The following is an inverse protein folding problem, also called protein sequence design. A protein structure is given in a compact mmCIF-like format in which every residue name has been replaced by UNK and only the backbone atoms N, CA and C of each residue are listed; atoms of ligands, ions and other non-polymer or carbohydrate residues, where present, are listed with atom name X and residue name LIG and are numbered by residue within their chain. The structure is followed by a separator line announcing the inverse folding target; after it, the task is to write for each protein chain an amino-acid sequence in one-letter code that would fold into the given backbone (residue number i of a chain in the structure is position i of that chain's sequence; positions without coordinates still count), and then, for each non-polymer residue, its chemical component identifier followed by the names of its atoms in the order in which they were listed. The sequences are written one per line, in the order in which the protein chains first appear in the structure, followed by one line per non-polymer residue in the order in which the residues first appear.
data_IF_223706855540
#
_entry.id   IF_223706855540
#
_cell.length_a   1.000
_cell.length_b   1.000
_cell.length_c   1.000
_cell.angle_alpha   90.00
_cell.angle_beta   90.00
_cell.angle_gamma   90.00
#
_symmetry.space_group_name_H-M   'P 1'
#
loop_
_entity.id
_entity.type
_entity.pdbx_description
1 polymer ?
#
# COMPACT_ATOMS: atom_id res chain seq x y z
N UNK A 1 0.87 20.33 14.67
CA UNK A 1 -0.96 19.89 14.11
C UNK A 1 -0.96 20.34 12.99
N UNK A 2 -1.38 19.37 12.41
CA UNK A 2 -2.15 19.17 11.11
C UNK A 2 -1.64 17.79 10.59
N UNK A 3 -2.36 17.06 10.49
CA UNK A 3 -2.26 15.37 10.17
C UNK A 3 -3.21 15.66 9.55
N UNK A 4 -3.15 15.51 8.13
CA UNK A 4 -4.34 15.31 6.96
C UNK A 4 -4.49 13.29 7.26
N UNK A 5 -5.42 13.28 7.92
CA UNK A 5 -5.60 12.08 8.16
C UNK A 5 -6.99 11.20 7.03
N UNK A 6 -6.37 9.94 6.88
CA UNK A 6 -8.22 9.45 6.42
C UNK A 6 -7.79 9.97 4.65
N UNK A 7 -8.21 9.42 3.35
CA UNK A 7 -8.03 8.82 2.32
C UNK A 7 -8.08 10.60 1.44
N UNK A 8 -7.64 10.78 0.46
CA UNK A 8 -7.13 11.92 0.33
C UNK A 8 -6.79 11.89 -1.08
N UNK A 9 -7.82 11.97 -1.95
CA UNK A 9 -7.82 12.11 -3.84
C UNK A 9 -6.87 13.47 -4.10
N UNK A 10 -5.86 12.89 -4.39
CA UNK A 10 -4.98 13.68 -5.04
C UNK A 10 -5.03 14.14 -6.74
N UNK A 11 -5.42 13.32 -7.95
CA UNK A 11 -5.93 13.17 -9.24
C UNK A 11 -7.19 12.41 -8.89
N UNK A 12 -7.72 12.81 -10.32
CA UNK A 12 -8.60 11.90 -10.84
C UNK A 12 -8.44 11.77 -12.64
N UNK A 13 -8.43 10.70 -12.92
CA UNK A 13 -8.27 10.81 -14.27
C UNK A 13 -9.48 10.72 -14.95
N UNK A 14 -9.90 10.98 -16.24
CA UNK A 14 -11.48 10.68 -16.98
C UNK A 14 -11.45 9.36 -16.77
N UNK A 15 -12.92 9.15 -16.43
CA UNK A 15 -13.60 7.69 -15.89
C UNK A 15 -12.48 6.69 -15.59
N UNK A 16 -11.76 6.92 -14.41
CA UNK A 16 -11.05 6.20 -13.54
C UNK A 16 -11.30 4.68 -13.84
N UNK A 17 -10.23 4.03 -14.37
CA UNK A 17 -10.38 2.50 -14.71
C UNK A 17 -9.29 1.78 -13.87
N UNK A 18 -8.71 2.58 -12.66
CA UNK A 18 -8.13 1.70 -11.72
C UNK A 18 -7.56 2.96 -11.03
N UNK A 19 -7.68 2.54 -8.74
CA UNK A 19 -7.39 3.03 -8.29
C UNK A 19 -5.72 3.08 -7.54
N UNK A 20 -4.97 4.19 -7.38
CA UNK A 20 -3.24 3.92 -7.15
C UNK A 20 -3.70 4.69 -5.98
N UNK A 21 -3.35 3.89 -4.66
CA UNK A 21 -3.79 4.06 -3.03
C UNK A 21 -1.98 4.34 -2.39
N UNK A 22 -1.25 5.50 -2.41
CA UNK A 22 -0.33 5.26 -1.75
C UNK A 22 -0.55 5.29 -0.04
N UNK A 23 0.50 4.65 0.18
CA UNK A 23 0.43 4.78 2.46
C UNK A 23 1.76 4.57 2.82
N UNK A 24 1.86 5.66 3.61
CA UNK A 24 2.88 6.28 3.68
C UNK A 24 3.12 5.55 5.44
N UNK A 25 4.92 5.87 5.67
CA UNK A 25 5.28 4.76 6.76
C UNK A 25 5.65 5.63 8.42
N UNK A 26 6.28 4.81 9.45
CA UNK A 26 6.52 6.06 10.51
C UNK A 26 7.02 7.22 10.01
N UNK A 27 6.42 7.80 11.10
CA UNK A 27 6.68 9.42 11.28
C UNK A 27 7.01 10.04 9.48
N UNK A 28 5.53 9.61 9.19
CA UNK A 28 5.42 9.77 7.09
C UNK A 28 4.66 10.64 7.77
N UNK A 29 4.05 11.44 6.28
CA UNK A 29 3.02 12.32 6.07
C UNK A 29 2.16 11.98 4.84
N UNK A 30 1.04 12.05 4.64
CA UNK A 30 0.42 11.66 3.09
C UNK A 30 1.01 12.45 1.89
N UNK A 31 1.47 13.54 2.37
CA UNK A 31 1.70 14.61 1.01
C UNK A 31 3.72 14.61 1.09
N UNK A 32 4.14 14.82 2.66
CA UNK A 32 5.80 15.08 2.94
C UNK A 32 6.41 14.31 2.46
N UNK A 33 5.70 12.77 2.89
CA UNK A 33 7.05 11.28 2.33
C UNK A 33 6.73 11.48 0.95
N UNK A 34 6.17 11.70 0.03
CA UNK A 34 6.17 11.27 -1.29
C UNK A 34 6.83 12.76 -2.15
N UNK A 35 7.07 13.98 -1.10
CA UNK A 35 7.75 15.32 -1.86
C UNK A 35 8.77 15.39 -1.38
N UNK A 36 10.08 15.86 -2.66
CA UNK A 36 11.16 15.68 -2.77
C UNK A 36 11.88 17.20 -1.62
N UNK A 37 12.40 17.28 -1.26
CA UNK A 37 12.97 18.23 -0.25
C UNK A 37 13.41 19.66 -0.51
N UNK A 38 14.28 19.45 -2.04
CA UNK A 38 14.68 20.44 -2.42
C UNK A 38 14.36 21.62 -3.44
N UNK A 39 13.19 20.15 -4.45
CA UNK A 39 12.45 20.95 -5.19
C UNK A 39 10.80 20.66 -4.88
N UNK A 40 10.59 20.45 -3.64
CA UNK A 40 8.87 20.80 -3.43
C UNK A 40 8.26 19.65 -4.27
N UNK A 41 8.44 18.78 -5.01
CA UNK A 41 8.07 18.15 -5.89
C UNK A 41 7.30 16.92 -5.30
N UNK A 42 5.69 16.98 -5.73
CA UNK A 42 5.42 15.78 -4.78
C UNK A 42 4.62 14.89 -6.21
N UNK A 43 5.36 14.44 -6.58
CA UNK A 43 5.11 13.44 -7.67
C UNK A 43 3.72 12.27 -8.05
N UNK A 44 3.34 12.06 -7.01
CA UNK A 44 2.03 11.70 -7.23
C UNK A 44 1.15 12.80 -7.25
N UNK A 45 1.06 13.85 -7.87
CA UNK A 45 0.03 15.20 -7.57
C UNK A 45 0.23 15.57 -8.76
N UNK A 46 1.74 15.86 -9.16
CA UNK A 46 2.75 16.38 -9.88
C UNK A 46 2.37 16.36 -11.83
N UNK A 47 1.42 17.00 -12.95
CA UNK A 47 0.80 16.87 -14.03
C UNK A 47 2.22 16.75 -15.09
N UNK A 48 3.53 16.91 -14.57
CA UNK A 48 4.39 16.15 -15.59
C UNK A 48 4.81 15.04 -14.69
N UNK A 49 4.39 13.82 -13.69
CA UNK A 49 4.95 12.58 -13.25
C UNK A 49 3.69 12.26 -13.34
N UNK A 50 3.71 11.57 -12.20
CA UNK A 50 2.45 10.52 -12.41
C UNK A 50 1.51 10.55 -12.85
N UNK A 51 0.32 11.63 -12.83
CA UNK A 51 -0.81 11.96 -13.76
C UNK A 51 -0.83 11.66 -14.87
N UNK A 52 0.23 12.37 -15.66
CA UNK A 52 0.35 11.92 -16.88
C UNK A 52 0.58 10.82 -18.11
N UNK A 53 1.29 9.73 -16.99
CA UNK A 53 1.67 8.50 -17.21
C UNK A 53 0.48 7.87 -17.01
N UNK A 54 -0.60 8.17 -16.02
CA UNK A 54 -1.85 7.39 -15.50
C UNK A 54 -3.23 8.44 -16.23
N UNK A 55 -3.00 8.56 -17.00
CA UNK A 55 -4.41 9.49 -17.48
C UNK A 55 -5.73 8.97 -16.88
N UNK A 56 -5.69 7.81 -17.01
CA UNK A 56 -7.09 7.16 -16.10
C UNK A 56 -7.14 6.78 -15.34
N UNK A 57 -6.23 6.74 -14.39
CA UNK A 57 -6.27 6.02 -12.97
C UNK A 57 -7.15 7.88 -12.16
N UNK A 58 -7.28 7.00 -10.79
CA UNK A 58 -7.57 8.05 -9.52
C UNK A 58 -6.60 7.30 -8.11
N UNK A 59 -5.72 8.61 -8.42
CA UNK A 59 -4.75 8.92 -7.23
C UNK A 59 -5.12 8.92 -6.07
N UNK A 60 -4.79 8.19 -4.87
CA UNK A 60 -5.17 8.27 -3.72
C UNK A 60 -4.24 8.42 -2.90
N UNK A 61 -3.72 9.12 -1.36
CA UNK A 61 -2.73 8.88 -0.45
C UNK A 61 -3.74 8.57 1.07
N UNK A 62 -3.47 7.55 1.33
CA UNK A 62 -4.06 7.29 2.76
C UNK A 62 -3.05 7.75 3.98
N UNK A 63 -3.36 8.87 4.44
CA UNK A 63 -2.68 9.46 5.79
C UNK A 63 -3.53 9.05 7.36
N UNK A 64 -2.63 8.38 8.24
CA UNK A 64 -2.42 8.13 9.40
C UNK A 64 -1.73 8.50 10.46
N UNK A 65 -1.82 8.33 12.11
CA UNK A 65 -1.37 8.69 12.83
C UNK A 65 -0.16 7.83 12.97
N UNK A 66 1.21 7.90 12.27
CA UNK A 66 2.68 7.62 12.04
C UNK A 66 3.62 7.52 13.20
N UNK A 67 3.37 8.26 14.59
CA UNK A 67 4.10 8.71 15.22
C UNK A 67 4.71 6.97 15.83
N UNK A 68 6.40 7.43 15.86
CA UNK A 68 6.72 6.29 16.50
C UNK A 68 6.51 5.90 18.15
N UNK A 69 6.16 6.64 18.85
CA UNK A 69 5.68 6.14 19.92
C UNK A 69 4.50 5.87 20.11
N UNK A 70 3.67 5.95 18.99
CA UNK A 70 2.52 5.25 19.23
C UNK A 70 2.79 4.21 18.39
N UNK A 71 3.55 3.86 17.81
CA UNK A 71 3.16 2.41 16.81
C UNK A 71 4.43 1.81 17.36
N UNK A 72 5.32 1.52 18.21
CA UNK A 72 6.08 0.96 18.97
C UNK A 72 5.82 0.42 20.02
N UNK A 73 5.32 1.25 20.86
CA UNK A 73 4.35 0.55 22.06
C UNK A 73 3.68 -0.95 22.37
N UNK A 74 3.79 -0.92 23.46
CA UNK A 74 2.74 -2.41 24.03
C UNK A 74 1.40 -2.45 22.91
N UNK A 75 0.74 -1.41 22.57
CA UNK A 75 -0.61 -1.52 21.98
C UNK A 75 -0.12 -1.19 20.36
N UNK A 76 1.10 -1.51 19.97
CA UNK A 76 1.22 -1.18 18.45
C UNK A 76 0.55 -2.05 17.22
N UNK A 77 0.39 -3.22 17.87
CA UNK A 77 -0.79 -4.56 16.85
C UNK A 77 -1.93 -3.62 16.82
N UNK A 78 -2.55 -3.24 18.37
CA UNK A 78 -3.87 -2.54 17.75
C UNK A 78 -4.05 -1.44 16.69
N UNK A 79 -3.00 -0.48 17.32
CA UNK A 79 -3.04 0.85 16.66
C UNK A 79 -3.20 0.60 15.33
N UNK A 80 -2.21 -0.32 14.49
CA UNK A 80 -2.30 -1.18 12.94
C UNK A 80 -3.49 -1.16 12.49
N UNK A 81 -3.81 -1.96 13.62
CA UNK A 81 -4.88 -3.06 13.33
C UNK A 81 -6.49 -1.64 12.61
N UNK A 82 -6.57 -0.77 14.02
CA UNK A 82 -7.03 0.09 13.28
C UNK A 82 -7.15 1.01 12.35
N UNK A 83 -5.59 1.73 12.40
CA UNK A 83 -5.16 2.19 10.81
C UNK A 83 -5.75 1.15 9.48
N UNK A 84 -5.57 -0.01 9.35
CA UNK A 84 -6.14 -1.08 8.14
C UNK A 84 -7.55 -1.32 8.21
N UNK A 85 -8.45 -0.89 9.67
CA UNK A 85 -9.84 -0.76 9.43
C UNK A 85 -10.08 0.00 9.11
N UNK A 86 -9.55 1.63 9.23
CA UNK A 86 -10.11 3.13 8.52
C UNK A 86 -9.84 3.02 7.14
N UNK A 87 -8.33 2.22 6.83
CA UNK A 87 -8.44 2.20 5.25
C UNK A 87 -9.11 1.22 4.71
N UNK A 88 -9.97 -0.08 4.74
CA UNK A 88 -10.70 -0.57 4.35
C UNK A 88 -12.51 0.38 4.66
N UNK A 89 -12.71 0.81 5.93
CA UNK A 89 -14.03 1.59 5.44
C UNK A 89 -13.92 2.88 5.04
N UNK A 90 -12.92 3.81 4.72
CA UNK A 90 -12.63 4.59 3.15
C UNK A 90 -12.49 4.14 1.85
N UNK A 91 -11.94 3.05 2.05
CA UNK A 91 -11.91 2.35 0.95
C UNK A 91 -13.00 1.69 0.30
N UNK A 92 -14.44 1.91 0.99
CA UNK A 92 -15.24 1.15 0.58
C UNK A 92 -16.49 1.64 -0.54
N UNK A 93 -16.29 2.91 -0.47
CA UNK A 93 -17.23 4.20 -0.93
C UNK A 93 -17.69 3.98 -2.82
N UNK A 94 -17.26 3.47 -3.31
CA UNK A 94 -16.60 3.66 -5.06
C UNK A 94 -16.41 1.95 -5.72
N UNK A 95 -17.26 1.07 -5.62
CA UNK A 95 -15.71 -0.37 -5.35
C UNK A 95 -16.57 -1.57 -6.50
N UNK A 96 -15.94 -1.78 -7.84
CA UNK A 96 -15.74 -2.79 -7.97
C UNK A 96 -14.27 -2.26 -9.00
N UNK A 97 -13.57 -1.14 -8.77
CA UNK A 97 -12.61 -0.54 -9.79
C UNK A 97 -11.34 -0.85 -9.03
N UNK A 98 -10.30 -2.09 -10.16
CA UNK A 98 -8.90 -2.29 -9.26
C UNK A 98 -8.01 -1.12 -8.10
N UNK A 99 -7.64 -1.58 -8.03
CA UNK A 99 -6.28 -1.19 -6.96
C UNK A 99 -5.21 -1.72 -6.77
N UNK A 100 -4.17 -0.77 -6.71
CA UNK A 100 -2.74 -0.76 -6.41
C UNK A 100 -2.53 -0.28 -5.68
N UNK A 101 -1.90 -0.35 -4.50
CA UNK A 101 -0.75 0.09 -3.28
C UNK A 101 0.54 0.25 -3.66
N UNK A 102 0.84 1.67 -3.41
CA UNK A 102 2.37 1.94 -2.97
C UNK A 102 2.33 1.98 -1.76
N UNK A 103 3.23 1.20 -1.27
CA UNK A 103 3.83 1.36 0.27
C UNK A 103 5.12 1.65 0.48
N UNK A 104 5.49 2.52 1.66
CA UNK A 104 6.43 2.77 1.87
C UNK A 104 6.45 2.62 3.35
N UNK A 105 7.97 1.77 3.35
CA UNK A 105 7.91 1.33 5.07
C UNK A 105 6.99 0.64 5.53
N UNK A 106 6.36 1.20 7.23
CA UNK A 106 5.45 0.46 7.72
C UNK A 106 3.60 0.62 7.12
N UNK A 107 3.74 1.47 6.36
CA UNK A 107 2.44 1.27 5.14
C UNK A 107 2.46 0.09 4.68
N UNK A 108 3.31 -0.85 4.40
CA UNK A 108 3.12 -1.97 4.05
C UNK A 108 2.53 -2.61 4.63
N UNK A 109 3.03 -2.76 6.13
CA UNK A 109 2.41 -3.39 7.24
C UNK A 109 0.67 -3.12 7.16
N UNK A 110 0.82 -2.33 7.45
CA UNK A 110 -0.69 -1.21 7.33
C UNK A 110 -1.50 -1.92 6.36
N UNK A 111 -1.21 -2.06 4.93
CA UNK A 111 -2.04 -2.49 3.76
C UNK A 111 -1.89 -4.14 4.21
N UNK A 112 -1.27 -4.91 4.15
CA UNK A 112 -1.32 -6.37 4.85
C UNK A 112 -2.14 -6.57 5.57
N UNK A 113 -2.05 -5.65 6.79
CA UNK A 113 -2.64 -5.86 7.92
C UNK A 113 -4.63 -5.66 7.64
N UNK A 114 -4.60 -4.74 6.49
CA UNK A 114 -5.90 -4.10 5.70
C UNK A 114 -6.62 -5.26 4.89
N UNK A 115 -5.85 -6.17 4.37
CA UNK A 115 -6.00 -6.51 3.38
C UNK A 115 -6.85 -8.33 3.94
N UNK A 116 -6.04 -8.55 4.96
CA UNK A 116 -5.94 -9.75 5.75
C UNK A 116 -7.73 -9.45 6.54
N UNK A 117 -7.32 -7.95 7.14
CA UNK A 117 -8.78 -8.17 7.55
C UNK A 117 -9.82 -7.96 7.03
N UNK A 118 -10.04 -7.01 5.58
CA UNK A 118 -11.12 -7.39 4.23
C UNK A 118 -11.48 -9.07 4.12
N UNK A 119 -10.26 -9.79 3.60
CA UNK A 119 -10.15 -11.04 3.53
C UNK A 119 -11.47 -12.06 4.07
N UNK A 120 -11.37 -11.44 5.58
CA UNK A 120 -11.65 -12.22 6.69
C UNK A 120 -13.23 -11.92 6.26
N UNK A 121 -13.56 -10.78 5.89
CA UNK A 121 -15.09 -9.98 5.78
C UNK A 121 -16.45 -11.07 5.40
N UNK A 122 -16.77 -12.17 5.40
CA UNK A 122 -17.37 -12.70 4.04
C UNK A 122 -19.03 -12.87 4.79
N UNK A 123 -18.96 -12.14 5.51
CA UNK A 123 -20.73 -12.40 5.87
C UNK A 123 -21.59 -11.37 5.39
N UNK A 124 -22.48 -11.81 4.90
CA UNK A 124 -23.80 -10.89 4.92
C UNK A 124 -23.57 -9.05 5.19
N UNK A 125 -23.43 -9.24 6.59
CA UNK A 125 -23.64 -7.73 7.18
C UNK A 125 -22.39 -6.85 6.93
N UNK A 126 -21.21 -7.26 6.65
CA UNK A 126 -20.23 -6.83 6.48
C UNK A 126 -18.83 -7.28 4.98
N UNK A 127 -19.83 -7.70 4.09
CA UNK A 127 -19.49 -8.41 2.71
C UNK A 127 -18.66 -7.19 2.01
N UNK A 128 -19.77 -5.64 1.94
CA UNK A 128 -18.64 -4.63 1.60
C UNK A 128 -17.00 -4.31 1.83
N UNK A 129 -17.14 -4.75 3.19
CA UNK A 129 -15.08 -4.70 3.18
C UNK A 129 -14.39 -5.79 2.43
N UNK A 130 -15.23 -7.06 1.91
CA UNK A 130 -14.49 -8.26 1.48
C UNK A 130 -13.89 -7.17 -0.07
N UNK A 131 -14.79 -6.02 -0.43
CA UNK A 131 -14.71 -5.80 -1.87
C UNK A 131 -13.04 -5.41 -2.22
N UNK A 132 -12.46 -4.88 -1.21
CA UNK A 132 -11.11 -4.36 -1.13
C UNK A 132 -9.97 -5.20 -0.95
N UNK A 133 -10.34 -6.49 -0.25
CA UNK A 133 -9.60 -7.40 -1.29
C UNK A 133 -9.85 -8.43 -2.68
N UNK A 134 -10.95 -8.15 -2.92
CA UNK A 134 -11.23 -8.88 -4.43
C UNK A 134 -10.39 -7.84 -5.52
N UNK A 135 -10.79 -6.78 -4.80
CA UNK A 135 -10.44 -5.43 -6.00
C UNK A 135 -8.42 -5.12 -6.04
N UNK A 136 -8.22 -5.63 -4.86
CA UNK A 136 -6.68 -5.80 -4.86
C UNK A 136 -5.93 -6.12 -5.80
N UNK A 137 -5.37 -5.70 -6.76
CA UNK A 137 -4.97 -6.56 -7.77
C UNK A 137 -3.23 -6.30 -7.67
N UNK A 138 -2.36 -5.34 -7.18
CA UNK A 138 -1.20 -5.50 -6.60
C UNK A 138 -0.63 -4.96 -5.69
N UNK A 139 0.65 -4.85 -4.87
CA UNK A 139 1.14 -4.09 -4.02
C UNK A 139 2.59 -3.99 -4.69
N UNK A 140 2.99 -2.39 -4.54
CA UNK A 140 4.54 -1.95 -4.64
C UNK A 140 4.95 -1.55 -3.50
N UNK A 141 5.96 -2.31 -2.45
CA UNK A 141 6.54 -2.28 -1.76
C UNK A 141 7.78 -1.77 -1.37
N UNK A 142 8.03 0.03 -0.96
CA UNK A 142 8.92 0.46 -0.46
C UNK A 142 9.89 0.24 0.78
N UNK A 143 10.48 -0.44 0.71
CA UNK A 143 11.27 -0.06 1.98
C UNK A 143 10.68 -1.35 3.11
N UNK A 144 9.68 -2.02 2.66
CA UNK A 144 8.55 -2.33 3.82
C UNK A 144 9.48 -3.50 4.66
N UNK A 145 9.75 -3.97 6.03
CA UNK A 145 10.03 -5.22 7.14
C UNK A 145 9.04 -6.09 6.82
N UNK A 146 9.41 -6.92 6.08
CA UNK A 146 8.52 -8.11 5.75
C UNK A 146 8.16 -9.30 7.16
N UNK A 147 9.33 -9.39 7.68
CA UNK A 147 9.21 -10.36 9.05
C UNK A 147 9.48 -9.57 10.29
N UNK A 148 8.30 -10.10 10.77
CA UNK A 148 7.90 -9.18 12.34
C UNK A 148 9.50 -9.39 13.24
N UNK A 149 9.47 -8.79 14.16
CA UNK A 149 11.06 -8.66 15.07
C UNK A 149 11.53 -10.10 15.47
N UNK A 150 12.57 -9.92 14.55
CA UNK A 150 13.88 -10.32 15.34
C UNK A 150 14.66 -9.37 15.84
N UNK A 151 15.04 -9.18 17.07
CA UNK A 151 16.10 -8.03 17.93
C UNK A 151 16.77 -7.15 17.31
N UNK A 152 16.99 -7.62 16.04
CA UNK A 152 18.06 -7.20 15.36
C UNK A 152 17.54 -6.16 13.90
N UNK A 153 16.17 -6.58 13.87
CA UNK A 153 15.66 -5.46 12.85
C UNK A 153 14.79 -4.24 13.48
N UNK A 154 14.59 -4.67 14.59
CA UNK A 154 14.25 -3.22 15.15
C UNK A 154 15.49 -2.48 15.95
N UNK A 155 16.44 -2.61 16.44
CA UNK A 155 17.23 -2.25 17.00
C UNK A 155 17.97 -1.26 15.63
N UNK A 156 18.25 -1.91 14.07
CA UNK A 156 18.43 -1.31 12.71
C UNK A 156 17.54 -0.09 12.80
N UNK A 157 16.57 -0.27 13.28
CA UNK A 157 15.51 0.85 12.74
C UNK A 157 15.80 2.26 13.37
N UNK A 158 16.26 1.90 14.99
CA UNK A 158 16.60 2.83 15.68
C UNK A 158 17.61 3.53 16.22
N UNK A 159 18.44 2.78 15.63
CA UNK A 159 20.83 2.54 15.89
C UNK A 159 21.20 3.42 14.84
N UNK A 160 20.87 3.66 13.84
CA UNK A 160 21.11 4.27 12.68
C UNK A 160 21.02 6.10 12.51
N UNK A 161 20.62 6.10 14.02
CA UNK A 161 20.58 7.19 13.78
C UNK A 161 22.33 8.15 14.36
N UNK A 162 22.92 6.93 14.77
CA UNK A 162 24.36 7.47 15.02
C UNK A 162 25.60 7.46 14.20
N UNK A 163 26.19 8.59 13.63
CA UNK A 163 27.45 8.26 13.13
C UNK A 163 26.95 8.88 11.28
N UNK A 164 26.81 10.09 10.94
CA UNK A 164 27.27 10.47 9.92
C UNK A 164 28.79 9.58 10.04
N UNK A 165 29.84 9.56 8.67
CA UNK A 165 30.93 9.34 8.84
C UNK A 165 31.67 8.00 8.87
N UNK A 166 31.37 7.37 7.98
CA UNK A 166 31.91 5.74 7.04
C UNK A 166 31.48 5.66 5.45
N UNK A 167 32.43 5.57 4.65
CA UNK A 167 32.31 4.70 3.36
C UNK A 167 32.25 3.25 3.25
N UNK A 168 31.10 2.76 3.53
CA UNK A 168 31.34 1.45 3.29
C UNK A 168 30.04 0.16 2.67
N UNK A 169 30.04 -0.18 1.38
CA UNK A 169 29.59 -1.10 0.95
C UNK A 169 28.63 -2.04 1.95
N UNK A 170 27.41 -2.21 1.67
CA UNK A 170 26.44 -3.24 2.29
C UNK A 170 25.62 -4.09 1.71
N UNK A 171 25.84 -5.69 0.91
CA UNK A 171 25.73 -6.18 0.28
C UNK A 171 24.51 -7.05 1.47
N UNK A 172 23.15 -7.12 1.57
CA UNK A 172 22.23 -7.82 2.74
C UNK A 172 21.68 -8.95 2.57
N UNK A 173 21.80 -9.84 2.87
CA UNK A 173 21.55 -11.31 2.65
C UNK A 173 20.46 -11.71 2.16
N UNK A 174 20.44 -12.95 1.55
CA UNK A 174 19.53 -13.45 0.42
C UNK A 174 17.76 -13.80 1.10
N UNK A 175 17.54 -14.15 2.61
CA UNK A 175 16.73 -14.62 2.89
C UNK A 175 15.86 -14.41 3.61
N UNK A 176 15.76 -13.16 3.68
CA UNK A 176 14.59 -12.15 4.51
C UNK A 176 13.11 -11.66 4.15
N UNK A 177 13.18 -11.75 3.10
CA UNK A 177 11.64 -11.75 2.68
C UNK A 177 10.43 -12.16 2.19
N UNK A 178 9.36 -12.05 3.16
CA UNK A 178 7.84 -12.39 2.87
C UNK A 178 7.58 -13.87 2.46
N UNK A 179 6.43 -14.01 3.01
CA UNK A 179 5.52 -15.42 2.58
C UNK A 179 5.78 -15.05 1.08
N UNK A 180 6.23 -16.57 0.26
CA UNK A 180 6.01 -16.43 -1.18
C UNK A 180 4.35 -16.51 -2.18
N UNK A 181 4.25 -15.15 -2.27
CA UNK A 181 2.78 -15.23 -2.96
C UNK A 181 3.88 -15.46 -4.61
N UNK A 182 3.60 -16.16 -5.47
CA UNK A 182 4.27 -16.77 -6.25
C UNK A 182 4.93 -15.64 -8.11
N UNK A 183 4.53 -14.42 -7.39
CA UNK A 183 4.95 -13.50 -8.53
C UNK A 183 5.35 -12.68 -8.05
N UNK A 184 6.37 -12.80 -6.81
CA UNK A 184 7.20 -10.83 -6.33
C UNK A 184 8.56 -10.77 -7.17
N UNK A 185 8.04 -9.67 -7.87
CA UNK A 185 9.55 -9.06 -8.63
C UNK A 185 9.80 -8.02 -7.23
N UNK A 186 11.31 -8.56 -7.89
CA UNK A 186 12.48 -7.44 -6.48
C UNK A 186 13.18 -6.57 -7.69
N UNK A 187 13.38 -5.67 -7.17
CA UNK A 187 14.15 -4.88 -7.77
C UNK A 187 15.21 -3.49 -7.03
N UNK A 188 16.02 -3.42 -6.83
CA UNK A 188 17.04 -2.33 -5.76
C UNK A 188 17.14 -0.83 -6.57
N UNK A 189 17.24 -0.14 -5.58
CA UNK A 189 17.18 1.19 -5.35
C UNK A 189 18.94 1.66 -5.19
N UNK A 190 19.74 2.49 -5.36
CA UNK A 190 20.96 2.93 -4.92
C UNK A 190 20.18 4.11 -4.22
N UNK A 191 19.54 4.18 -3.25
CA UNK A 191 18.85 5.10 -2.57
C UNK A 191 18.77 5.03 -1.20
N UNK A 192 19.12 6.62 -0.36
CA UNK A 192 18.97 6.12 1.38
C UNK A 192 17.31 5.51 1.71
N UNK A 193 17.02 5.63 2.67
CA UNK A 193 15.29 4.33 2.65
C UNK A 193 14.19 6.01 2.84
N UNK A 194 14.63 7.00 3.13
CA UNK A 194 13.69 8.10 2.79
C UNK A 194 13.47 8.99 1.53
N UNK A 195 14.70 8.68 0.25
CA UNK A 195 14.77 9.33 -0.60
C UNK A 195 13.99 8.37 -1.94
N UNK A 196 14.44 6.86 -1.18
CA UNK A 196 13.93 6.06 -2.35
C UNK A 196 12.47 6.25 -3.07
N UNK A 197 11.14 7.00 -2.36
CA UNK A 197 10.23 6.95 -2.27
C UNK A 197 9.78 8.43 -2.91
N UNK A 198 10.75 9.61 -2.89
CA UNK A 198 10.74 10.80 -3.44
C UNK A 198 11.43 10.95 -5.21
N UNK A 199 10.57 11.62 -5.96
CA UNK A 199 11.04 11.49 -7.18
C UNK A 199 11.27 13.04 -7.57
N UNK A 200 11.82 13.52 -8.41
CA UNK A 200 12.33 15.07 -9.27
C UNK A 200 12.04 14.82 -10.24
N UNK A 201 12.22 13.60 -11.16
CA UNK A 201 11.61 13.69 -12.43
C UNK A 201 11.28 12.65 -13.10
N UNK A 202 11.14 12.55 -14.64
CA UNK A 202 10.42 11.62 -15.30
C UNK A 202 11.91 10.89 -15.40
N UNK A 203 13.09 11.36 -15.26
CA UNK A 203 14.70 10.58 -15.66
C UNK A 203 15.27 9.83 -14.51
N UNK A 204 14.57 10.20 -13.22
CA UNK A 204 14.82 9.49 -11.93
C UNK A 204 14.69 8.17 -12.24
N UNK A 205 15.70 7.05 -11.79
CA UNK A 205 15.55 5.71 -11.87
C UNK A 205 14.42 5.23 -11.31
N UNK A 206 14.25 5.22 -9.82
CA UNK A 206 13.33 5.03 -8.86
C UNK A 206 11.93 5.39 -9.55
N UNK A 207 11.99 6.38 -10.27
CA UNK A 207 10.75 7.02 -11.26
C UNK A 207 10.39 5.96 -11.76
N UNK A 208 11.18 5.77 -13.03
CA UNK A 208 10.67 5.18 -14.18
C UNK A 208 10.17 3.58 -14.04
N UNK A 209 11.02 2.75 -12.91
CA UNK A 209 10.82 1.70 -12.30
C UNK A 209 8.68 1.10 -11.95
N UNK A 210 9.37 2.33 -10.76
CA UNK A 210 8.04 2.89 -10.45
C UNK A 210 6.49 2.76 -10.93
N UNK A 211 6.74 3.84 -12.37
CA UNK A 211 5.88 4.35 -13.43
C UNK A 211 5.58 2.99 -14.36
N UNK A 212 6.36 2.53 -14.82
CA UNK A 212 6.62 1.21 -15.29
C UNK A 212 5.61 -0.32 -14.73
N UNK A 213 5.79 0.00 -13.23
CA UNK A 213 5.00 -1.11 -12.79
C UNK A 213 3.72 -1.08 -12.85
N UNK A 214 3.06 0.56 -12.62
CA UNK A 214 1.71 1.29 -12.25
C UNK A 214 1.30 0.90 -13.91
N UNK A 215 1.89 1.52 -14.45
CA UNK A 215 1.49 1.24 -15.70
C UNK A 215 1.24 0.08 -16.58
N UNK A 216 2.23 -1.01 -16.42
CA UNK A 216 1.97 -2.74 -16.59
C UNK A 216 0.33 -2.88 -16.07
N UNK A 217 0.08 -2.71 -14.44
CA UNK A 217 -0.76 -2.82 -13.97
C UNK A 217 -2.23 -2.29 -14.15
N UNK A 218 -1.99 -1.23 -14.59
CA UNK A 218 -3.01 -0.30 -15.21
C UNK A 218 -3.82 -0.73 -16.02
N UNK A 219 -2.78 -1.75 -17.24
CA UNK A 219 -3.25 -2.43 -18.51
C UNK A 219 -3.75 -3.64 -18.04
N UNK A 220 -3.55 -4.70 -16.71
CA UNK A 220 -3.80 -5.83 -16.57
C UNK A 220 -4.61 -5.92 -15.78
N UNK A 221 -4.76 -4.84 -14.96
CA UNK A 221 -5.63 -5.70 -13.55
C UNK A 221 -7.18 -5.35 -14.04
N UNK A 222 -8.07 -4.51 -14.77
CA UNK A 222 -9.47 -4.48 -14.63
C UNK A 222 -10.15 -5.83 -15.74
N UNK A 223 -9.09 -6.35 -16.32
CA UNK A 223 -9.81 -7.73 -16.80
C UNK A 223 -9.89 -9.00 -15.61
N UNK A 224 -8.66 -8.86 -15.22
CA UNK A 224 -7.96 -9.66 -14.00
C UNK A 224 -8.82 -9.55 -12.63
N UNK A 225 -9.02 -8.18 -12.09
CA UNK A 225 -9.86 -8.07 -11.22
C UNK A 225 -11.55 -8.37 -11.10
N UNK A 226 -12.09 -8.18 -12.77
CA UNK A 226 -13.34 -8.61 -13.02
C UNK A 226 -13.18 -9.85 -12.73
N UNK A 227 -12.44 -10.75 -13.27
CA UNK A 227 -12.51 -12.28 -12.95
C UNK A 227 -12.66 -12.73 -11.65
N UNK A 228 -11.56 -11.97 -10.53
CA UNK A 228 -12.29 -12.38 -9.16
C UNK A 228 -13.34 -11.30 -8.49
N UNK A 229 -14.32 -10.71 -9.56
CA UNK A 229 -15.50 -10.21 -8.69
C UNK A 229 -16.28 -11.68 -9.34
N UNK A 230 -16.43 -11.76 -10.38
CA UNK A 230 -17.51 -12.74 -10.78
C UNK A 230 -16.95 -14.63 -9.60
N UNK A 231 -15.79 -14.70 -9.67
CA UNK A 231 -15.62 -15.83 -8.65
C UNK A 231 -16.12 -16.02 -7.48
N UNK A 232 -16.21 -14.27 -6.97
CA UNK A 232 -16.26 -13.82 -5.58
C UNK A 232 -17.68 -13.75 -4.96
N UNK A 233 -18.29 -13.60 -5.91
CA UNK A 233 -20.19 -13.64 -6.26
C UNK A 233 -20.26 -14.77 -6.07
N UNK A 234 -19.89 -15.77 -7.03
CA UNK A 234 -20.43 -16.93 -6.87
C UNK A 234 -20.05 -18.08 -5.93
N UNK A 235 -19.00 -17.85 -4.99
CA UNK A 235 -18.40 -17.98 -3.31
C UNK A 235 -19.43 -17.59 -2.47
N UNK A 236 -19.62 -16.50 -2.08
CA UNK A 236 -20.73 -15.81 -1.31
C UNK A 236 -22.08 -16.13 -1.81
N UNK A 237 -22.49 -16.32 -2.81
CA UNK A 237 -24.34 -16.77 -3.15
C UNK A 237 -23.88 -18.18 -2.62
N UNK A 238 -22.76 -19.33 -2.95
CA UNK A 238 -22.87 -20.31 -2.51
C UNK A 238 -22.72 -20.69 -0.68
N UNK A 239 -21.84 -19.94 -0.24
CA UNK A 239 -21.71 -20.05 1.32
C UNK A 239 -23.06 -19.23 2.08
N UNK A 240 -23.78 -18.70 1.21
CA UNK A 240 -25.02 -17.86 1.63
C UNK A 240 -26.70 -19.36 1.65
N UNK A 241 -26.22 -19.95 0.66
CA UNK A 241 -27.45 -21.52 0.27
C UNK A 241 -26.88 -22.30 1.25
N UNK A 242 -25.86 -22.50 1.63
CA UNK A 242 -25.47 -23.58 2.69
C UNK A 242 -25.43 -23.08 3.99
N UNK A 243 -25.31 -21.62 4.57
CA UNK A 243 -25.92 -21.53 5.73
C UNK A 243 -27.03 -21.23 5.81
N UNK A 244 -28.02 -20.86 4.97
CA UNK A 244 -29.37 -21.07 4.84
C UNK A 244 -30.12 -22.51 4.97
N UNK A 245 -29.31 -23.49 4.45
CA UNK A 245 -29.80 -25.12 4.79
C UNK A 245 -29.36 -25.35 5.64
N UNK A 246 -28.52 -25.12 6.11
CA UNK A 246 -28.00 -25.92 7.86
C UNK A 246 -29.35 -25.10 9.30
N UNK A 247 -29.47 -24.08 8.70
CA UNK A 247 -30.69 -23.50 9.65
C UNK A 247 -31.86 -23.92 9.36
N UNK A 248 -32.47 -24.79 8.15
CA UNK A 248 -33.88 -25.53 7.94
C UNK A 248 -33.70 -26.92 8.59
N UNK A 249 -32.37 -27.19 9.21
CA UNK A 249 -32.31 -28.62 9.72
C UNK A 249 -32.26 -28.91 11.55
#
# INVERSE_FOLDING_TARGET
MDASTGLIELYRGENPTIDIVAVHGLNGHPTKTWTTEKSKKFWLKDNDLLPSNLKSARILTFGYNAAVATLLGRTSSDRILQHAQTLVAELVADRERPIVFICHSLGGIVVKRALAYSASRTSKLVQHLYSIFVSTYGILFLGTPHNGSSKAGLASMGSRMISALTPSKMIVEENSAAPILDNTERAGLPYGQRDMVKFESRTSPGYRMVVAALMRHSREAPSTVFVRWVRAEEMLRSKRQNEAAELMQ
#
